data_IF_175397148851
#
_entry.id   IF_175397148851
#
_cell.length_a   1.000
_cell.length_b   1.000
_cell.length_c   1.000
_cell.angle_alpha   90.00
_cell.angle_beta   90.00
_cell.angle_gamma   90.00
#
_symmetry.space_group_name_H-M   'P 1'
#
loop_
_entity.id
_entity.type
_entity.pdbx_description
1 polymer ?
#
# COMPACT_ATOMS: atom_id res chain seq x y z
N UNK A 1 -37.29 -56.92 -32.02
CA UNK A 1 -38.07 -55.51 -31.53
C UNK A 1 -37.26 -55.34 -29.89
N UNK A 2 -36.83 -56.27 -29.41
CA UNK A 2 -36.06 -55.57 -28.17
C UNK A 2 -34.50 -54.86 -27.76
N UNK A 3 -34.13 -55.07 -29.32
CA UNK A 3 -32.93 -54.09 -29.11
C UNK A 3 -32.91 -52.35 -29.79
N UNK A 4 -33.87 -52.46 -30.71
CA UNK A 4 -33.73 -51.11 -30.91
C UNK A 4 -34.51 -50.42 -29.81
N UNK A 5 -35.57 -50.80 -28.56
CA UNK A 5 -35.93 -50.06 -27.44
C UNK A 5 -34.18 -49.71 -26.30
N UNK A 6 -33.76 -50.63 -26.23
CA UNK A 6 -32.03 -50.57 -25.30
C UNK A 6 -31.35 -49.30 -26.48
N UNK A 7 -31.56 -49.23 -27.47
CA UNK A 7 -30.50 -47.89 -27.94
C UNK A 7 -31.48 -46.66 -27.97
N UNK A 8 -32.50 -46.93 -27.66
CA UNK A 8 -33.29 -45.33 -27.34
C UNK A 8 -33.26 -45.22 -25.96
N UNK A 9 -33.44 -46.32 -24.92
CA UNK A 9 -33.44 -46.13 -23.64
C UNK A 9 -31.91 -45.48 -23.20
N UNK A 10 -30.66 -46.57 -23.87
CA UNK A 10 -29.42 -45.73 -23.66
C UNK A 10 -29.12 -44.36 -24.07
N UNK A 11 -29.44 -43.69 -25.24
CA UNK A 11 -29.88 -42.62 -25.63
C UNK A 11 -30.70 -41.61 -24.95
N UNK A 12 -31.37 -41.81 -24.19
CA UNK A 12 -32.14 -41.26 -23.28
C UNK A 12 -31.67 -40.88 -22.24
N UNK A 13 -31.04 -41.90 -21.29
CA UNK A 13 -30.02 -42.01 -20.00
C UNK A 13 -28.87 -41.09 -20.79
N UNK A 14 -28.25 -41.06 -21.66
CA UNK A 14 -26.95 -40.25 -21.62
C UNK A 14 -27.30 -38.89 -22.12
N UNK A 15 -28.42 -38.55 -22.77
CA UNK A 15 -28.97 -37.12 -22.59
C UNK A 15 -29.22 -36.36 -21.27
N UNK A 16 -29.90 -37.23 -20.21
CA UNK A 16 -30.17 -36.75 -19.23
C UNK A 16 -29.00 -36.69 -18.32
N UNK A 17 -27.78 -37.61 -18.50
CA UNK A 17 -26.49 -37.47 -17.95
C UNK A 17 -25.92 -36.05 -18.40
N UNK A 18 -25.70 -35.75 -19.47
CA UNK A 18 -25.29 -35.26 -20.01
C UNK A 18 -26.08 -33.62 -19.85
N UNK A 19 -27.53 -33.17 -19.22
CA UNK A 19 -28.50 -32.17 -18.94
C UNK A 19 -28.24 -31.89 -17.66
N UNK A 20 -27.85 -33.02 -16.82
CA UNK A 20 -27.52 -32.97 -15.26
C UNK A 20 -26.17 -32.48 -14.86
N UNK A 21 -25.06 -33.06 -16.36
CA UNK A 21 -23.84 -32.20 -16.29
C UNK A 21 -23.98 -30.44 -16.37
N UNK A 22 -24.55 -30.05 -17.13
CA UNK A 22 -25.05 -28.59 -17.08
C UNK A 22 -25.65 -28.23 -16.26
N UNK A 23 -26.62 -29.05 -15.37
CA UNK A 23 -27.02 -27.83 -14.54
C UNK A 23 -26.30 -28.01 -13.24
N UNK A 24 -25.12 -28.28 -13.21
CA UNK A 24 -24.33 -28.23 -11.92
C UNK A 24 -23.97 -26.86 -11.89
N UNK A 25 -24.29 -26.24 -10.62
CA UNK A 25 -24.33 -24.52 -10.52
C UNK A 25 -22.83 -24.32 -10.33
N UNK A 26 -22.22 -23.53 -11.14
CA UNK A 26 -21.04 -22.79 -10.83
C UNK A 26 -20.75 -22.35 -9.73
N UNK A 27 -20.27 -22.92 -8.31
CA UNK A 27 -20.69 -22.45 -6.74
C UNK A 27 -19.30 -21.39 -7.20
N UNK A 28 -19.73 -20.08 -7.29
CA UNK A 28 -18.77 -18.96 -7.20
C UNK A 28 -18.54 -18.89 -5.67
N UNK A 29 -17.64 -19.59 -4.83
CA UNK A 29 -17.01 -19.51 -4.28
C UNK A 29 -16.33 -18.07 -3.99
N UNK A 30 -16.85 -17.42 -2.39
CA UNK A 30 -16.00 -16.10 -2.18
C UNK A 30 -14.81 -16.30 -1.81
N UNK A 31 -13.55 -15.82 -2.44
CA UNK A 31 -12.84 -15.93 -1.43
C UNK A 31 -12.35 -15.83 -0.39
N UNK A 32 -12.20 -17.10 0.36
CA UNK A 32 -12.06 -17.10 1.99
C UNK A 32 -11.24 -16.08 2.55
N UNK A 33 -11.66 -14.82 3.37
CA UNK A 33 -11.26 -14.15 4.23
C UNK A 33 -10.90 -14.52 5.96
N UNK A 34 -9.75 -14.31 6.44
CA UNK A 34 -9.71 -14.03 7.95
C UNK A 34 -10.01 -12.79 8.16
N UNK A 35 -10.90 -12.01 9.36
CA UNK A 35 -11.16 -11.09 10.03
C UNK A 35 -10.30 -11.00 10.98
N UNK A 36 -9.25 -9.95 11.09
CA UNK A 36 -8.14 -9.87 12.24
C UNK A 36 -8.78 -8.19 12.65
N UNK A 37 -9.37 -8.46 14.18
CA UNK A 37 -10.13 -6.94 14.27
C UNK A 37 -9.46 -6.27 15.84
N UNK A 38 -9.93 -5.72 16.49
CA UNK A 38 -9.78 -5.47 18.09
C UNK A 38 -9.64 -6.87 18.95
N UNK A 39 -10.36 -7.08 18.82
CA UNK A 39 -10.49 -8.52 19.99
C UNK A 39 -9.75 -9.37 19.01
N UNK A 40 -8.98 -9.12 18.53
CA UNK A 40 -7.97 -10.24 18.53
C UNK A 40 -6.28 -9.21 18.52
N UNK A 41 -6.67 -8.34 19.00
CA UNK A 41 -5.54 -7.26 19.50
C UNK A 41 -5.02 -6.23 19.07
N UNK A 42 -5.62 -6.12 17.64
CA UNK A 42 -5.36 -4.76 17.06
C UNK A 42 -5.66 -3.61 17.04
N UNK A 43 -4.57 -2.43 17.76
CA UNK A 43 -5.23 -1.14 18.60
C UNK A 43 -6.22 -0.57 17.99
N UNK A 44 -6.38 -0.47 16.55
CA UNK A 44 -7.78 0.58 15.93
C UNK A 44 -8.21 -0.55 15.09
N UNK A 45 -9.57 -0.41 14.83
CA UNK A 45 -10.39 -0.61 13.09
C UNK A 45 -9.96 -0.30 12.53
N UNK A 46 -9.14 1.66 12.70
CA UNK A 46 -9.10 1.92 11.69
C UNK A 46 -7.58 1.94 11.15
N UNK A 47 -7.19 1.45 10.55
CA UNK A 47 -6.09 0.63 9.17
C UNK A 47 -5.69 1.53 8.02
N UNK A 48 -4.78 2.65 7.94
CA UNK A 48 -4.76 3.13 6.84
C UNK A 48 -3.69 2.30 5.96
N UNK A 49 -2.41 2.10 6.14
CA UNK A 49 -1.62 1.24 5.36
C UNK A 49 -1.46 -0.13 6.21
N UNK A 50 -1.14 -1.35 5.49
CA UNK A 50 -0.15 -2.40 6.23
C UNK A 50 0.87 -2.45 5.10
N UNK A 51 2.06 -2.96 5.76
CA UNK A 51 3.26 -4.01 5.19
C UNK A 51 4.19 -5.41 5.34
N UNK A 52 4.44 -6.21 4.65
CA UNK A 52 5.11 -6.98 5.21
C UNK A 52 6.40 -7.07 5.04
N UNK A 53 7.32 -7.31 6.36
CA UNK A 53 8.91 -6.92 6.42
C UNK A 53 9.51 -8.32 6.14
N UNK A 54 10.87 -8.43 6.11
CA UNK A 54 11.34 -9.25 5.27
C UNK A 54 11.68 -11.03 6.05
N UNK A 55 11.46 -10.30 8.01
CA UNK A 55 11.32 -11.26 8.59
C UNK A 55 9.81 -11.61 8.95
N UNK A 56 8.90 -11.47 8.31
CA UNK A 56 7.62 -12.27 8.09
C UNK A 56 6.71 -11.37 9.14
N UNK A 57 7.17 -10.27 9.87
CA UNK A 57 6.04 -9.74 10.25
C UNK A 57 5.31 -8.20 9.75
N UNK A 58 3.60 -8.52 9.98
CA UNK A 58 2.66 -7.64 8.97
C UNK A 58 2.51 -6.13 9.90
N UNK A 59 2.91 -4.93 9.61
CA UNK A 59 2.93 -4.05 9.97
C UNK A 59 1.35 -3.32 10.11
N UNK A 60 0.72 -2.71 10.63
CA UNK A 60 -0.48 -1.45 10.35
C UNK A 60 -0.43 -0.37 10.89
N UNK A 61 -0.21 0.42 10.38
CA UNK A 61 -0.80 1.82 10.76
C UNK A 61 -1.93 2.60 10.80
N UNK A 62 -2.11 2.20 12.21
CA UNK A 62 -3.75 1.83 12.63
C UNK A 62 -3.66 3.84 13.20
N UNK A 63 -5.07 4.22 13.66
CA UNK A 63 -5.30 5.72 14.08
C UNK A 63 -4.86 5.46 15.49
N UNK A 64 -4.61 4.34 16.05
CA UNK A 64 -4.31 4.39 17.47
C UNK A 64 -2.85 4.41 17.74
N UNK A 65 -2.02 4.17 16.19
CA UNK A 65 -0.42 3.49 16.41
C UNK A 65 -0.03 2.61 15.27
N UNK A 66 1.11 2.23 15.89
CA UNK A 66 1.59 1.01 14.71
C UNK A 66 1.60 -0.03 15.00
N UNK A 67 1.11 -0.93 15.19
CA UNK A 67 0.90 -2.58 15.20
C UNK A 67 1.47 -3.28 14.42
N UNK A 68 2.53 -4.27 14.95
CA UNK A 68 3.67 -5.66 15.04
C UNK A 68 2.74 -6.64 14.75
N UNK A 69 2.59 -7.47 13.91
CA UNK A 69 2.11 -8.47 13.80
C UNK A 69 2.88 -9.78 13.42
N UNK A 70 2.91 -10.78 14.31
CA UNK A 70 3.19 -11.99 13.54
C UNK A 70 2.72 -13.33 13.72
N UNK A 71 1.39 -13.06 13.66
CA UNK A 71 0.83 -14.43 12.73
C UNK A 71 -0.21 -15.08 13.96
N UNK A 72 0.04 -14.29 15.27
CA UNK A 72 -0.25 -15.05 16.94
C UNK A 72 -0.92 -13.51 17.46
N UNK A 73 0.27 -13.08 17.36
CA UNK A 73 0.13 -11.17 18.37
C UNK A 73 0.61 -10.08 18.03
N UNK A 74 0.23 -9.10 18.63
CA UNK A 74 0.33 -8.15 18.51
C UNK A 74 1.24 -7.45 19.37
N UNK A 75 2.14 -6.39 18.78
CA UNK A 75 3.08 -5.36 19.69
C UNK A 75 2.65 -3.93 19.21
N UNK A 76 2.32 -3.35 19.93
CA UNK A 76 1.95 -1.73 19.54
C UNK A 76 2.82 -0.96 19.71
N UNK A 77 3.04 0.18 19.18
CA UNK A 77 4.21 1.57 19.01
C UNK A 77 3.14 2.52 19.17
N UNK A 78 3.44 3.22 19.90
CA UNK A 78 2.89 5.22 19.91
C UNK A 78 3.78 6.23 19.30
N UNK A 79 3.38 6.86 18.40
CA UNK A 79 4.31 7.87 17.70
C UNK A 79 4.42 9.11 18.61
N UNK A 80 4.99 9.70 19.04
CA UNK A 80 5.64 10.25 20.26
C UNK A 80 6.68 12.33 19.84
N UNK A 81 5.98 13.08 19.48
CA UNK A 81 6.69 14.22 19.43
C UNK A 81 7.91 14.30 20.09
N UNK A 82 7.84 13.86 21.15
CA UNK A 82 9.08 14.07 22.76
C UNK A 82 8.61 13.15 23.42
N UNK A 83 9.78 12.35 23.83
CA UNK A 83 9.50 11.53 25.27
C UNK A 83 9.12 12.18 26.54
N UNK A 84 8.76 13.55 26.53
CA UNK A 84 8.10 14.26 27.81
C UNK A 84 6.66 14.51 27.13
N UNK A 85 5.77 14.47 26.13
CA UNK A 85 4.47 14.58 25.39
C UNK A 85 3.96 13.53 25.31
N UNK A 86 2.60 13.55 26.04
CA UNK A 86 1.66 13.09 26.18
C UNK A 86 0.91 12.84 24.78
N UNK A 87 1.31 13.85 23.78
CA UNK A 87 0.87 14.27 22.65
C UNK A 87 1.04 12.97 21.68
N UNK A 88 0.17 11.72 21.60
CA UNK A 88 0.34 10.58 20.40
C UNK A 88 0.17 11.70 19.25
N UNK A 89 0.98 10.94 18.38
CA UNK A 89 0.42 11.11 16.80
C UNK A 89 -0.61 10.02 16.16
N UNK A 90 -1.39 10.27 15.08
CA UNK A 90 -2.30 9.36 14.41
C UNK A 90 -1.32 8.56 13.05
N UNK A 91 -1.17 7.64 12.99
CA UNK A 91 -0.58 7.58 12.09
C UNK A 91 -0.93 7.33 10.64
N UNK A 92 -0.39 7.64 9.35
CA UNK A 92 -1.21 7.93 8.16
C UNK A 92 -0.27 6.61 7.10
N UNK A 93 0.70 6.42 7.72
CA UNK A 93 1.06 5.31 6.51
C UNK A 93 2.23 4.75 7.46
N UNK A 94 2.74 3.79 6.32
CA UNK A 94 4.10 2.92 6.75
C UNK A 94 4.68 2.07 5.89
N UNK A 95 6.19 2.42 5.54
CA UNK A 95 6.66 1.80 4.31
C UNK A 95 7.73 1.34 4.92
N UNK A 96 8.75 0.31 3.46
CA UNK A 96 9.96 -0.46 4.00
C UNK A 96 10.82 0.49 2.68
N UNK A 97 12.23 1.02 2.93
CA UNK A 97 12.66 1.21 1.99
C UNK A 97 13.68 0.31 1.68
N UNK A 98 14.37 0.05 0.33
CA UNK A 98 15.48 -0.95 -0.22
C UNK A 98 16.45 -1.46 0.57
N UNK A 99 16.77 -0.63 1.49
CA UNK A 99 17.84 -1.25 3.27
C UNK A 99 17.06 -1.66 4.26
N UNK A 100 16.05 -1.78 3.79
CA UNK A 100 15.08 -2.81 4.89
C UNK A 100 14.69 -2.15 6.24
N UNK A 101 14.74 -0.54 6.20
CA UNK A 101 14.48 0.33 6.94
C UNK A 101 13.09 0.73 7.31
N UNK A 102 12.26 0.93 8.54
CA UNK A 102 10.50 0.62 8.12
C UNK A 102 10.65 2.27 8.64
N UNK A 103 10.29 3.30 8.02
CA UNK A 103 9.41 4.21 8.21
C UNK A 103 8.04 4.27 8.24
N UNK A 104 7.20 4.81 9.19
CA UNK A 104 5.96 5.78 9.56
C UNK A 104 5.73 7.12 9.35
N UNK A 105 4.86 7.61 9.29
CA UNK A 105 4.66 8.71 9.07
C UNK A 105 2.94 8.95 9.61
N UNK A 106 2.88 10.38 10.15
CA UNK A 106 1.50 11.09 10.74
C UNK A 106 1.34 12.30 9.18
N UNK A 107 0.38 13.12 10.07
CA UNK A 107 0.02 14.47 9.20
C UNK A 107 0.98 15.65 9.37
N UNK A 108 1.95 15.22 10.57
CA UNK A 108 3.18 16.57 10.74
C UNK A 108 4.44 15.89 10.33
N UNK A 109 4.51 14.82 10.90
CA UNK A 109 5.80 14.16 11.17
C UNK A 109 6.23 12.81 10.97
N UNK A 110 7.56 12.70 10.16
CA UNK A 110 8.06 11.50 9.95
C UNK A 110 8.67 10.56 10.91
N UNK A 111 8.74 9.41 10.89
CA UNK A 111 9.51 8.22 12.15
C UNK A 111 10.15 6.65 11.58
N UNK A 112 11.06 6.79 12.26
CA UNK A 112 12.30 5.78 11.78
C UNK A 112 12.14 4.52 12.87
N UNK A 113 11.99 3.54 12.38
CA UNK A 113 12.10 2.07 13.35
C UNK A 113 13.46 2.21 14.32
N UNK A 114 13.63 1.92 15.19
CA UNK A 114 14.71 1.23 15.63
C UNK A 114 14.82 0.12 16.63
N UNK A 115 15.55 -0.56 15.75
CA UNK A 115 15.50 -2.08 16.06
C UNK A 115 16.53 -2.70 17.55
N UNK A 116 17.60 -1.39 17.83
CA UNK A 116 18.10 -1.91 18.73
C UNK A 116 17.47 -1.28 19.59
N UNK A 117 16.21 -0.50 19.90
CA UNK A 117 15.51 -0.13 20.79
C UNK A 117 13.64 -0.17 20.96
N UNK A 118 13.29 -1.04 20.10
CA UNK A 118 11.99 -1.58 19.48
C UNK A 118 11.21 -0.47 20.13
N UNK A 119 11.71 0.62 19.25
CA UNK A 119 10.81 1.65 19.11
C UNK A 119 10.99 2.65 17.82
N UNK A 120 9.83 3.55 17.67
CA UNK A 120 9.57 4.81 16.37
C UNK A 120 10.40 6.09 17.04
N UNK A 121 11.32 6.18 16.55
CA UNK A 121 11.84 7.73 16.40
C UNK A 121 12.01 9.11 15.34
N UNK A 122 11.31 10.00 15.98
CA UNK A 122 11.19 10.95 14.89
C UNK A 122 12.55 11.17 13.74
N UNK A 123 12.47 11.71 12.64
CA UNK A 123 13.12 11.58 11.28
C UNK A 123 13.59 13.65 11.90
N UNK A 124 14.25 14.13 12.19
CA UNK A 124 14.83 15.23 12.43
C UNK A 124 14.67 15.75 11.47
N UNK A 125 14.55 17.48 11.74
CA UNK A 125 15.27 18.28 10.15
C UNK A 125 14.32 18.36 8.61
N UNK A 126 12.98 17.54 8.83
CA UNK A 126 11.75 17.42 7.87
C UNK A 126 11.15 19.03 8.24
N UNK A 127 11.82 19.98 7.83
CA UNK A 127 10.98 21.48 8.41
C UNK A 127 10.40 21.99 7.20
N UNK A 128 8.92 21.22 7.45
CA UNK A 128 7.99 21.49 6.13
C UNK A 128 7.31 22.77 6.60
N UNK A 129 6.97 24.02 5.28
CA UNK A 129 6.36 24.98 5.85
C UNK A 129 4.71 25.05 7.05
N UNK A 130 4.72 25.63 8.05
CA UNK A 130 3.76 25.62 8.86
C UNK A 130 2.12 25.72 8.16
N UNK A 131 1.77 24.66 8.68
CA UNK A 131 0.72 24.34 8.25
C UNK A 131 -0.01 22.99 6.95
N UNK A 132 0.93 22.50 6.84
CA UNK A 132 1.12 21.37 5.83
C UNK A 132 0.99 20.40 6.22
N UNK A 133 0.29 19.21 5.98
CA UNK A 133 0.10 17.82 6.04
C UNK A 133 0.48 17.06 5.29
N UNK A 134 1.30 16.00 5.83
CA UNK A 134 1.83 14.72 4.68
C UNK A 134 0.88 14.09 4.38
N UNK A 135 0.39 13.73 2.77
CA UNK A 135 -0.15 13.04 2.29
C UNK A 135 -0.38 11.80 2.09
N UNK A 136 1.53 11.55 1.66
CA UNK A 136 2.18 10.54 0.57
C UNK A 136 3.57 11.02 0.79
N UNK A 137 4.20 9.59 1.32
CA UNK A 137 5.65 9.28 1.19
C UNK A 137 6.45 7.94 0.53
N UNK A 138 7.32 8.02 -0.11
CA UNK A 138 7.70 7.03 -0.93
C UNK A 138 9.50 7.31 -0.83
N UNK A 139 9.69 6.06 -0.80
CA UNK A 139 11.46 6.23 -1.63
C UNK A 139 11.66 6.13 -2.81
N UNK A 140 12.81 7.19 -3.54
CA UNK A 140 13.03 6.67 -4.76
C UNK A 140 14.39 5.48 -5.12
N UNK A 141 14.38 4.81 -6.34
CA UNK A 141 15.84 4.37 -6.06
C UNK A 141 17.18 4.43 -5.69
N UNK A 142 17.08 5.81 -5.68
CA UNK A 142 18.94 6.69 -5.09
C UNK A 142 18.64 6.58 -3.74
N UNK A 143 17.36 6.18 -2.95
CA UNK A 143 17.45 6.71 -1.27
C UNK A 143 17.18 7.50 -0.72
N UNK A 144 16.55 8.76 -1.82
CA UNK A 144 15.90 9.69 -1.21
C UNK A 144 14.12 9.74 -1.21
N UNK A 145 13.94 10.71 0.40
CA UNK A 145 12.30 10.12 0.40
C UNK A 145 11.33 11.38 -0.13
N UNK A 146 10.77 11.09 -0.96
CA UNK A 146 9.48 11.97 -1.71
C UNK A 146 8.81 12.19 -0.61
N UNK A 147 8.02 13.71 -0.37
CA UNK A 147 6.84 13.30 0.21
C UNK A 147 6.30 14.55 0.14
N UNK A 148 4.91 14.22 0.07
CA UNK A 148 3.48 14.95 -0.44
C UNK A 148 2.81 15.37 0.43
N UNK A 149 2.81 16.96 0.03
CA UNK A 149 2.23 17.36 1.31
C UNK A 149 0.32 18.30 0.44
N UNK A 150 -0.46 18.64 0.84
CA UNK A 150 -1.44 19.46 1.45
C UNK A 150 -1.16 20.61 0.21
N UNK A 151 0.29 20.79 -0.31
CA UNK A 151 0.61 22.14 -0.83
C UNK A 151 1.76 22.04 -1.62
N UNK A 152 2.69 21.03 -1.47
CA UNK A 152 3.78 20.50 -2.03
C UNK A 152 4.57 19.59 -1.94
N UNK A 153 5.30 19.04 -3.09
CA UNK A 153 6.28 18.23 -3.05
C UNK A 153 7.82 18.15 -2.69
N UNK A 154 7.97 17.67 -1.89
CA UNK A 154 9.57 18.01 -1.51
C UNK A 154 10.39 16.27 -1.54
N UNK A 155 11.72 16.50 -2.17
CA UNK A 155 12.62 15.29 -2.08
C UNK A 155 13.58 15.94 -0.66
N UNK A 156 13.60 15.07 0.25
CA UNK A 156 13.91 14.61 1.25
C UNK A 156 15.54 13.65 1.51
N UNK A 157 16.44 14.49 1.43
CA UNK A 157 17.65 13.56 1.88
C UNK A 157 18.10 12.78 3.49
N UNK A 158 17.92 11.64 3.61
CA UNK A 158 17.59 10.91 4.92
C UNK A 158 19.61 11.28 5.60
N UNK A 159 20.59 11.11 4.44
CA UNK A 159 21.78 11.10 5.04
C UNK A 159 22.29 12.46 5.72
N UNK A 160 22.05 13.31 4.87
CA UNK A 160 22.59 14.70 5.28
C UNK A 160 21.33 15.86 5.86
N UNK A 161 20.22 15.51 6.27
CA UNK A 161 18.94 16.14 6.24
C UNK A 161 18.43 17.19 5.74
N UNK A 162 18.92 17.28 4.58
CA UNK A 162 18.32 18.62 3.24
C UNK A 162 17.28 17.69 2.67
N UNK A 163 16.29 19.16 2.52
CA UNK A 163 14.71 19.01 2.11
C UNK A 163 15.08 20.15 0.89
N UNK A 164 14.30 19.47 -0.16
CA UNK A 164 14.25 20.34 -1.15
C UNK A 164 13.03 20.91 -1.82
N UNK A 165 12.45 21.58 -1.74
CA UNK A 165 11.16 21.90 -2.68
C UNK A 165 11.14 21.75 -4.06
N UNK A 166 10.75 20.67 -4.57
CA UNK A 166 9.92 20.13 -5.92
C UNK A 166 9.12 20.73 -7.03
N UNK A 167 7.86 20.86 -6.03
CA UNK A 167 6.91 21.80 -6.63
C UNK A 167 6.20 22.33 -5.56
N UNK A 168 5.85 23.22 -6.05
CA UNK A 168 4.72 24.29 -4.59
C UNK A 168 3.45 24.61 -5.32
N UNK A 169 2.50 25.10 -4.52
CA UNK A 169 1.17 25.31 -4.73
C UNK A 169 0.72 24.07 -5.01
N UNK A 170 0.72 22.66 -4.94
CA UNK A 170 0.45 21.50 -5.47
C UNK A 170 0.20 20.46 -4.52
N UNK A 171 -1.18 20.30 -4.22
CA UNK A 171 -1.52 19.33 -3.17
C UNK A 171 -1.34 18.23 -4.22
N UNK A 172 -0.59 17.06 -3.12
CA UNK A 172 -0.09 15.64 -3.89
C UNK A 172 -0.71 14.82 -2.53
N UNK A 173 -1.42 13.89 -3.16
CA UNK A 173 -2.31 13.03 -2.63
C UNK A 173 -1.67 11.40 -2.48
N UNK A 174 -0.77 10.82 -3.26
CA UNK A 174 0.19 9.79 -3.85
C UNK A 174 0.97 9.93 -4.83
N UNK A 175 2.10 8.97 -4.10
CA UNK A 175 3.08 8.90 -4.51
C UNK A 175 3.79 7.74 -5.08
N UNK A 176 4.14 6.97 -5.84
CA UNK A 176 4.77 6.02 -6.39
C UNK A 176 6.32 6.06 -6.79
N UNK A 177 7.02 5.19 -6.46
CA UNK A 177 8.46 4.53 -7.23
C UNK A 177 8.19 3.31 -7.88
N UNK A 178 8.71 2.90 -9.23
CA UNK A 178 8.65 1.71 -9.86
C UNK A 178 10.44 1.63 -9.55
N UNK A 179 10.83 0.23 -9.60
CA UNK A 179 11.67 0.05 -8.84
C UNK A 179 12.73 0.42 -10.06
N UNK A 180 12.80 0.66 -11.45
CA UNK A 180 13.69 1.36 -12.35
C UNK A 180 13.69 2.77 -12.68
N UNK A 181 13.02 3.51 -11.84
CA UNK A 181 13.75 4.97 -12.10
C UNK A 181 12.56 5.93 -12.41
N UNK A 182 11.30 5.07 -12.20
CA UNK A 182 9.93 5.82 -12.73
C UNK A 182 8.96 6.16 -11.64
N UNK A 183 8.64 7.07 -11.18
CA UNK A 183 7.79 7.74 -9.95
C UNK A 183 6.36 8.75 -10.60
N UNK A 184 5.77 8.62 -9.81
CA UNK A 184 3.91 9.13 -10.44
C UNK A 184 3.79 9.56 -9.24
N UNK A 185 3.55 11.36 -9.40
CA UNK A 185 2.64 11.64 -7.73
C UNK A 185 1.23 12.00 -8.87
N UNK A 186 0.02 11.77 -7.86
CA UNK A 186 -1.41 12.21 -8.31
C UNK A 186 -1.25 13.13 -7.22
N UNK A 187 -1.81 14.57 -7.93
CA UNK A 187 -1.62 15.53 -7.52
C UNK A 187 -3.23 16.53 -7.90
N UNK A 188 -3.70 18.01 -7.47
CA UNK A 188 -4.44 18.58 -7.61
C UNK A 188 -4.54 18.76 -8.87
N UNK A 189 -3.44 19.08 -9.71
CA UNK A 189 -3.03 19.75 -10.85
C UNK A 189 -3.05 18.53 -11.95
N UNK A 190 -3.27 17.08 -12.03
CA UNK A 190 -3.44 15.86 -12.63
C UNK A 190 -2.25 15.13 -12.28
N UNK A 191 -1.60 14.31 -13.20
CA UNK A 191 -0.47 13.43 -12.59
C UNK A 191 0.80 13.88 -12.81
N UNK A 192 1.65 13.73 -12.09
CA UNK A 192 2.89 14.36 -12.80
C UNK A 192 4.31 12.82 -12.43
N UNK A 193 4.75 13.39 -13.57
CA UNK A 193 6.06 11.94 -14.05
C UNK A 193 6.91 12.39 -13.00
N UNK A 194 7.86 11.60 -12.34
CA UNK A 194 8.47 11.97 -11.71
C UNK A 194 10.12 11.42 -11.66
N UNK A 195 11.02 11.84 -12.60
CA UNK A 195 12.35 11.44 -12.87
C UNK A 195 13.43 12.15 -12.81
N UNK A 196 13.98 11.31 -12.76
CA UNK A 196 15.88 12.19 -12.33
C UNK A 196 16.35 13.07 -13.66
N UNK A 197 15.61 12.54 -14.64
CA UNK A 197 16.36 12.88 -16.10
C UNK A 197 14.90 13.22 -16.84
N UNK A 198 14.87 13.94 -17.77
CA UNK A 198 13.81 14.11 -18.64
C UNK A 198 14.31 13.24 -19.97
N UNK A 199 13.40 11.54 -19.46
CA UNK A 199 13.42 10.90 -20.67
C UNK A 199 12.35 10.08 -20.44
N UNK A 200 11.51 10.20 -22.12
CA UNK A 200 10.69 10.33 -22.76
C UNK A 200 10.51 8.85 -22.79
N UNK A 201 11.56 7.96 -23.13
CA UNK A 201 11.32 6.55 -23.30
C UNK A 201 10.54 5.71 -22.95
N UNK A 202 9.73 6.09 -21.85
CA UNK A 202 8.97 5.31 -21.51
C UNK A 202 7.72 5.56 -22.18
N UNK A 203 7.23 6.66 -22.86
CA UNK A 203 5.94 6.65 -23.95
C UNK A 203 5.98 5.83 -24.57
N UNK A 204 6.31 4.62 -24.90
CA UNK A 204 6.42 3.31 -25.93
C UNK A 204 4.33 3.26 -25.82
N UNK A 205 4.09 4.21 -27.04
CA UNK A 205 2.80 4.14 -27.79
C UNK A 205 2.27 2.60 -27.79
N UNK A 206 2.10 2.09 -27.38
CA UNK A 206 1.51 0.45 -27.08
C UNK A 206 0.44 0.67 -27.90
N UNK A 207 -0.11 -0.19 -28.62
CA UNK A 207 -1.22 0.25 -29.63
C UNK A 207 -2.64 -0.40 -28.62
N UNK A 208 -2.68 -0.01 -27.43
CA UNK A 208 -4.36 -0.57 -26.69
C UNK A 208 -4.99 -1.03 -27.97
N UNK A 209 -5.30 -2.26 -28.27
CA UNK A 209 -6.24 -2.94 -28.60
C UNK A 209 -6.81 -3.04 -27.57
N UNK A 210 -8.26 -2.26 -27.65
CA UNK A 210 -9.61 -2.60 -26.91
C UNK A 210 -9.88 -4.09 -27.61
N UNK A 211 -9.94 -4.99 -26.48
CA UNK A 211 -10.66 -6.27 -27.16
C UNK A 211 -12.16 -5.97 -26.90
N UNK A 212 -12.85 -5.48 -27.17
CA UNK A 212 -14.27 -5.52 -27.10
C UNK A 212 -14.92 -6.92 -27.32
N UNK A 213 -14.76 -7.77 -26.28
CA UNK A 213 -15.37 -8.70 -26.00
C UNK A 213 -17.36 -8.66 -26.35
N UNK A 214 -17.51 -9.33 -27.39
CA UNK A 214 -18.82 -9.32 -27.53
C UNK A 214 -19.60 -10.34 -26.97
#
# INVERSE_FOLDING_TARGET
MTTKTNFETMRQTLLLLFLALILMPDTINALPFKEISTDNGLSNRRVQESILDDNGYIWFATRSGIDRYNGEFFVHYTLSISAENEVTEHPRGILINDQKEIYAFSEANIYKFSYETDSFHQVNNVNLTQREAINAITFDPTGHLWIGTTEHLYRFNTNDSTLQSIKQKVAVHCLLFEKEKHGWAGTSKGVFHLVEQEDESYLQKGEISFRTQR
#
